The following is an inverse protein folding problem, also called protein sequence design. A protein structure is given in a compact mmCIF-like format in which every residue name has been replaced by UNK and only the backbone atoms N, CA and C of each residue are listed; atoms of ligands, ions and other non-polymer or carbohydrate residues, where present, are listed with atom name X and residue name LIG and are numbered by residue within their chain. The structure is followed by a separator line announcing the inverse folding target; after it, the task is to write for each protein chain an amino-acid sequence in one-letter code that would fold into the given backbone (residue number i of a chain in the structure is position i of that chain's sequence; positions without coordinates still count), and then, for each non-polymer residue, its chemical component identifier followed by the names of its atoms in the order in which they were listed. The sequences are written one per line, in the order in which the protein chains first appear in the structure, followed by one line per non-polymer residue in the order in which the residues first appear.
data_IF_548163683436
#
_entry.id   IF_548163683436
#
_cell.length_a   1.000
_cell.length_b   1.000
_cell.length_c   1.000
_cell.angle_alpha   90.00
_cell.angle_beta   90.00
_cell.angle_gamma   90.00
#
_symmetry.space_group_name_H-M   'P 1'
#
loop_
_entity.id
_entity.type
_entity.pdbx_description
1 polymer ?
#
# COMPACT_ATOMS: atom_id res chain seq x y z
N UNK A 1 32.60 -46.14 -7.29
CA UNK A 1 31.66 -45.24 -6.59
C UNK A 1 31.86 -43.87 -7.36
N UNK A 2 30.58 -43.59 -8.07
CA UNK A 2 30.32 -42.55 -8.62
C UNK A 2 30.11 -41.25 -7.35
N UNK A 3 30.83 -40.24 -8.03
CA UNK A 3 30.64 -38.80 -6.55
C UNK A 3 29.50 -37.89 -7.92
N UNK A 4 28.60 -37.38 -7.18
CA UNK A 4 27.32 -36.29 -7.50
C UNK A 4 28.11 -35.14 -7.33
N UNK A 5 28.02 -34.13 -7.67
CA UNK A 5 28.51 -32.73 -7.88
C UNK A 5 27.22 -31.93 -7.90
N UNK A 6 26.82 -31.50 -6.56
CA UNK A 6 25.18 -30.16 -6.95
C UNK A 6 25.65 -29.27 -6.35
N UNK A 7 25.10 -28.26 -6.93
CA UNK A 7 24.89 -26.94 -6.39
C UNK A 7 24.32 -26.50 -5.11
N UNK A 8 23.47 -27.62 -5.02
CA UNK A 8 22.28 -26.94 -3.78
C UNK A 8 22.00 -28.26 -3.39
N UNK A 9 21.82 -29.11 -2.20
CA UNK A 9 21.45 -29.81 -1.27
C UNK A 9 20.27 -30.37 -1.87
N UNK A 10 19.05 -29.71 -1.93
CA UNK A 10 18.33 -30.12 -3.12
C UNK A 10 18.64 -31.08 -4.41
N UNK A 11 19.39 -30.65 -5.03
CA UNK A 11 19.56 -30.99 -6.37
C UNK A 11 20.53 -32.49 -6.07
N UNK A 12 21.40 -32.07 -5.08
CA UNK A 12 22.27 -33.45 -4.78
C UNK A 12 21.15 -34.19 -4.13
N UNK A 13 19.58 -34.16 -3.42
CA UNK A 13 19.06 -35.22 -3.05
C UNK A 13 18.49 -35.82 -3.91
N UNK A 14 17.78 -34.78 -5.02
CA UNK A 14 17.07 -35.55 -6.27
C UNK A 14 18.33 -36.29 -7.17
N UNK A 15 19.00 -35.68 -7.38
CA UNK A 15 20.15 -37.00 -8.36
C UNK A 15 20.33 -38.18 -7.64
N UNK A 16 20.42 -38.12 -6.20
CA UNK A 16 20.67 -39.24 -5.17
C UNK A 16 19.43 -40.13 -5.52
N UNK A 17 18.40 -39.41 -5.37
CA UNK A 17 16.90 -40.36 -5.93
C UNK A 17 16.80 -40.52 -7.06
N UNK A 18 17.21 -40.59 -8.10
CA UNK A 18 17.42 -40.85 -9.02
C UNK A 18 18.44 -42.33 -9.45
N UNK A 19 19.18 -42.49 -8.20
CA UNK A 19 20.37 -43.19 -8.11
C UNK A 19 19.86 -45.03 -7.15
N UNK A 20 18.14 -44.32 -6.62
CA UNK A 20 18.09 -45.44 -5.58
C UNK A 20 16.74 -45.76 -5.82
N UNK A 21 16.36 -46.91 -6.16
CA UNK A 21 14.92 -47.35 -6.61
C UNK A 21 13.79 -47.19 -5.35
N UNK A 22 14.08 -46.24 -4.21
CA UNK A 22 13.22 -45.55 -3.31
C UNK A 22 13.60 -44.76 -3.45
N UNK A 23 12.70 -43.30 -3.25
CA UNK A 23 13.07 -41.72 -3.10
C UNK A 23 13.19 -41.82 -1.95
N UNK A 24 14.11 -40.99 -1.11
CA UNK A 24 14.86 -40.98 0.22
C UNK A 24 13.20 -40.54 0.76
N UNK A 25 12.68 -41.69 1.75
CA UNK A 25 11.60 -41.00 2.57
C UNK A 25 12.06 -39.73 3.01
N UNK A 26 11.21 -38.61 2.53
CA UNK A 26 11.17 -37.13 3.58
C UNK A 26 10.94 -37.65 4.70
N UNK A 27 11.48 -37.44 5.94
CA UNK A 27 11.22 -37.86 7.40
C UNK A 27 10.46 -36.15 7.76
N UNK A 28 9.12 -36.59 7.38
CA UNK A 28 8.32 -35.16 8.32
C UNK A 28 8.72 -35.01 9.96
N UNK A 29 9.06 -36.38 10.10
CA UNK A 29 8.78 -36.41 11.63
C UNK A 29 9.87 -35.54 12.38
N UNK A 30 11.24 -35.72 11.88
CA UNK A 30 11.65 -34.13 12.32
C UNK A 30 12.52 -32.94 12.02
N UNK A 31 11.55 -32.99 10.60
CA UNK A 31 11.74 -31.68 9.87
C UNK A 31 11.00 -30.58 10.92
N UNK A 32 11.93 -29.16 10.96
CA UNK A 32 11.55 -28.32 11.91
C UNK A 32 10.94 -26.96 11.32
N UNK A 33 10.22 -26.32 12.28
CA UNK A 33 9.61 -25.31 11.21
C UNK A 33 10.87 -24.36 10.69
N UNK A 34 11.87 -23.86 10.84
CA UNK A 34 12.71 -23.52 9.48
C UNK A 34 12.66 -24.14 8.58
N UNK A 35 13.10 -25.51 8.45
CA UNK A 35 12.93 -26.40 7.00
C UNK A 35 12.06 -26.14 6.46
N UNK A 36 10.74 -26.44 7.18
CA UNK A 36 9.46 -26.29 6.35
C UNK A 36 9.13 -24.75 5.92
N UNK A 37 9.56 -23.60 6.77
CA UNK A 37 9.63 -22.49 6.02
C UNK A 37 10.01 -22.09 4.60
N UNK A 38 11.48 -22.97 4.74
CA UNK A 38 12.65 -22.68 3.63
C UNK A 38 11.86 -23.20 2.85
N UNK A 39 11.25 -24.82 2.83
CA UNK A 39 11.09 -25.68 2.04
C UNK A 39 9.70 -24.78 0.59
N UNK A 40 8.69 -24.06 1.50
CA UNK A 40 7.66 -23.77 1.50
C UNK A 40 8.23 -22.34 0.42
N UNK A 41 8.96 -21.66 0.42
CA UNK A 41 9.86 -20.71 -0.25
C UNK A 41 10.35 -21.01 -1.49
N UNK A 42 11.26 -22.34 -1.44
CA UNK A 42 12.10 -22.71 -2.74
C UNK A 42 10.76 -23.29 -3.57
N UNK A 43 9.82 -23.78 -2.78
CA UNK A 43 8.68 -24.66 -4.00
C UNK A 43 8.03 -23.40 -4.40
N UNK A 44 8.10 -22.28 -4.37
CA UNK A 44 7.44 -20.85 -5.00
C UNK A 44 8.54 -20.26 -5.68
N UNK A 45 9.54 -20.46 -5.31
CA UNK A 45 10.77 -18.98 -6.34
C UNK A 45 10.82 -18.63 -7.57
N UNK A 46 9.96 -19.88 -7.78
CA UNK A 46 10.27 -19.47 -10.28
C UNK A 46 8.72 -18.81 -10.23
N UNK A 47 7.53 -18.84 -9.40
CA UNK A 47 6.36 -18.45 -9.57
C UNK A 47 5.72 -17.54 -9.01
N UNK A 48 6.35 -16.78 -7.61
CA UNK A 48 6.41 -15.53 -7.08
C UNK A 48 6.77 -14.00 -7.82
N UNK A 49 6.17 -12.99 -7.28
CA UNK A 49 6.69 -11.92 -7.74
C UNK A 49 8.69 -11.80 -6.79
N UNK A 50 9.62 -11.17 -7.22
CA UNK A 50 10.79 -11.08 -6.54
C UNK A 50 10.69 -9.87 -5.00
N UNK A 51 9.68 -9.39 -5.06
CA UNK A 51 9.24 -8.67 -3.83
C UNK A 51 8.47 -9.62 -2.86
N UNK A 52 7.99 -10.37 -2.80
CA UNK A 52 7.19 -11.63 -2.46
C UNK A 52 7.90 -12.47 -1.62
N UNK A 53 8.89 -12.75 -2.23
CA UNK A 53 10.19 -13.77 -2.38
C UNK A 53 10.69 -12.96 -1.46
N UNK A 54 11.13 -11.75 -1.63
CA UNK A 54 11.81 -11.64 -0.31
C UNK A 54 11.59 -10.96 1.21
N UNK A 55 10.45 -10.85 0.88
CA UNK A 55 9.40 -10.96 1.90
C UNK A 55 9.68 -12.34 2.87
N UNK A 56 9.07 -13.05 1.97
CA UNK A 56 9.44 -14.56 2.40
C UNK A 56 10.54 -14.79 3.45
N UNK A 57 11.20 -14.78 2.72
CA UNK A 57 12.97 -14.86 3.11
C UNK A 57 13.02 -14.23 4.64
N UNK A 58 13.19 -12.65 4.44
CA UNK A 58 13.20 -11.83 5.10
C UNK A 58 12.36 -12.03 6.85
N UNK A 59 11.05 -12.86 6.59
CA UNK A 59 10.35 -13.11 7.46
C UNK A 59 10.53 -14.69 8.37
N UNK A 60 11.16 -15.82 6.99
CA UNK A 60 11.73 -17.03 7.45
C UNK A 60 13.10 -16.96 8.39
N UNK A 61 13.88 -15.84 7.81
CA UNK A 61 15.29 -15.63 8.66
C UNK A 61 14.86 -14.84 10.11
N UNK A 62 13.78 -13.93 10.03
CA UNK A 62 13.84 -12.98 11.01
C UNK A 62 12.85 -12.56 12.35
N UNK A 63 12.03 -13.72 12.06
CA UNK A 63 10.51 -13.51 12.43
C UNK A 63 10.09 -15.32 13.29
N UNK A 64 9.91 -15.06 14.27
CA UNK A 64 9.32 -16.28 14.68
C UNK A 64 10.37 -17.73 15.19
N UNK A 65 11.74 -16.36 15.00
CA UNK A 65 12.99 -17.76 15.66
C UNK A 65 12.72 -18.34 16.63
N UNK A 66 12.08 -17.96 17.82
CA UNK A 66 11.89 -19.20 18.39
C UNK A 66 11.36 -20.54 18.28
N UNK A 67 10.43 -20.53 17.24
CA UNK A 67 10.28 -21.28 16.83
C UNK A 67 10.86 -22.59 15.98
N UNK A 68 12.01 -21.82 15.05
CA UNK A 68 12.46 -22.40 14.06
C UNK A 68 13.51 -24.23 14.29
N UNK A 69 13.72 -24.39 15.33
CA UNK A 69 14.43 -25.65 16.11
C UNK A 69 13.26 -26.40 16.56
N UNK A 70 11.70 -26.10 16.33
CA UNK A 70 10.86 -27.39 16.73
C UNK A 70 10.56 -27.63 15.59
N UNK A 71 10.40 -29.16 15.75
CA UNK A 71 9.95 -30.60 14.81
C UNK A 71 8.31 -29.79 15.18
N UNK A 72 8.05 -30.01 13.30
CA UNK A 72 6.70 -29.25 12.96
C UNK A 72 5.50 -30.20 13.72
N UNK A 73 5.93 -31.51 13.27
CA UNK A 73 4.26 -32.35 14.13
C UNK A 73 4.47 -32.25 15.93
N UNK A 74 5.39 -31.47 16.35
CA UNK A 74 5.42 -31.22 18.10
C UNK A 74 5.28 -30.14 18.39
N UNK A 75 5.00 -29.24 17.16
CA UNK A 75 4.45 -27.55 17.50
C UNK A 75 3.20 -27.52 18.31
N UNK A 76 2.92 -26.85 19.06
CA UNK A 76 1.74 -26.54 19.98
C UNK A 76 1.66 -24.62 20.14
N UNK A 77 0.60 -24.69 19.90
CA UNK A 77 -0.51 -23.31 19.70
C UNK A 77 0.50 -22.40 20.86
N UNK A 78 0.59 -22.79 22.12
CA UNK A 78 1.35 -22.04 23.24
C UNK A 78 2.65 -21.61 22.77
N UNK A 79 3.94 -22.46 21.48
CA UNK A 79 4.82 -22.28 21.28
C UNK A 79 4.96 -21.11 20.28
N UNK A 80 3.46 -21.20 19.40
CA UNK A 80 3.25 -19.80 18.48
C UNK A 80 3.05 -18.58 19.56
N UNK A 81 2.62 -18.55 20.90
CA UNK A 81 1.80 -17.03 21.46
C UNK A 81 3.26 -17.18 21.79
N UNK A 82 4.24 -18.21 22.64
CA UNK A 82 5.45 -17.73 23.01
C UNK A 82 6.65 -16.67 22.05
N UNK A 83 6.36 -17.43 21.08
CA UNK A 83 7.37 -16.67 19.88
C UNK A 83 6.69 -15.33 19.18
N UNK A 84 5.50 -14.83 19.21
CA UNK A 84 4.85 -13.78 19.22
C UNK A 84 4.99 -12.78 20.54
N UNK A 85 4.94 -13.39 21.30
CA UNK A 85 5.18 -12.41 22.74
C UNK A 85 6.89 -11.98 22.72
N UNK A 86 8.05 -13.00 22.08
CA UNK A 86 9.59 -12.61 22.03
C UNK A 86 9.40 -11.54 21.18
N UNK A 87 8.90 -11.42 20.34
CA UNK A 87 8.87 -10.83 18.88
C UNK A 87 8.24 -9.38 19.35
N UNK A 88 7.60 -9.74 20.19
CA UNK A 88 6.70 -8.22 20.30
C UNK A 88 7.58 -7.59 21.45
N UNK A 89 8.36 -8.19 22.13
CA UNK A 89 9.40 -7.39 23.20
C UNK A 89 10.34 -6.85 22.27
N UNK A 90 11.09 -7.14 20.86
CA UNK A 90 11.45 -6.95 19.84
C UNK A 90 11.16 -5.64 19.42
N UNK A 91 9.91 -5.56 19.49
CA UNK A 91 9.08 -4.21 19.23
C UNK A 91 8.30 -4.12 17.58
N UNK A 92 8.34 -5.31 17.38
CA UNK A 92 8.13 -5.93 16.22
C UNK A 92 6.03 -5.45 15.89
N UNK A 93 5.37 -5.12 14.86
CA UNK A 93 3.98 -4.54 14.65
C UNK A 93 3.32 -5.64 14.73
N UNK A 94 2.13 -5.49 15.23
CA UNK A 94 0.64 -6.21 14.91
C UNK A 94 0.28 -6.61 13.72
N UNK A 95 1.29 -5.95 12.40
CA UNK A 95 1.27 -5.99 11.05
C UNK A 95 2.37 -6.89 10.91
N UNK A 96 2.74 -6.98 11.41
CA UNK A 96 4.79 -7.65 10.97
C UNK A 96 4.19 -9.08 11.65
N UNK A 97 3.91 -9.45 12.71
CA UNK A 97 3.61 -10.80 13.39
C UNK A 97 2.48 -11.06 12.62
N UNK A 98 1.18 -10.70 12.41
CA UNK A 98 -0.05 -11.30 11.28
C UNK A 98 0.81 -11.59 9.69
N UNK A 99 1.70 -11.18 9.33
CA UNK A 99 2.12 -11.63 8.13
C UNK A 99 3.25 -13.04 8.88
N UNK A 100 3.56 -12.88 9.36
CA UNK A 100 4.55 -14.01 9.84
C UNK A 100 4.11 -15.10 10.52
N UNK A 101 2.57 -14.92 10.83
CA UNK A 101 1.83 -16.60 11.63
C UNK A 101 1.22 -16.67 9.91
N UNK A 102 0.83 -15.59 8.84
CA UNK A 102 0.21 -16.09 7.54
C UNK A 102 1.25 -17.06 6.70
N UNK A 103 2.51 -16.78 6.90
CA UNK A 103 3.52 -17.39 6.24
C UNK A 103 3.51 -18.94 6.91
N UNK A 104 4.04 -19.02 8.33
CA UNK A 104 4.01 -20.05 9.04
C UNK A 104 2.44 -20.90 8.92
N UNK A 105 1.45 -20.40 8.75
CA UNK A 105 0.04 -21.33 8.27
C UNK A 105 0.30 -21.98 7.04
N UNK A 106 0.68 -21.14 6.30
CA UNK A 106 0.73 -21.81 4.74
C UNK A 106 1.89 -22.12 4.05
N UNK A 107 3.21 -22.51 5.15
CA UNK A 107 4.14 -23.23 5.22
C UNK A 107 4.07 -24.38 5.52
N UNK A 108 3.33 -24.45 6.94
CA UNK A 108 2.84 -26.10 7.32
C UNK A 108 1.74 -26.90 6.86
N UNK A 109 0.90 -26.23 6.13
CA UNK A 109 0.13 -26.74 5.67
C UNK A 109 0.15 -27.24 4.30
N UNK A 110 1.48 -26.77 3.67
CA UNK A 110 1.94 -27.26 2.53
C UNK A 110 2.85 -29.40 3.35
N UNK A 111 2.83 -29.39 4.78
CA UNK A 111 3.09 -30.91 4.82
C UNK A 111 1.78 -30.97 5.76
N UNK A 112 0.30 -30.75 5.91
CA UNK A 112 -0.66 -31.45 5.96
C UNK A 112 -0.97 -30.93 7.54
N UNK A 113 -0.04 -29.68 8.06
CA UNK A 113 0.02 -29.80 9.33
C UNK A 113 -0.80 -28.30 9.60
N UNK A 114 -2.24 -28.26 10.23
CA UNK A 114 -2.95 -27.03 10.72
C UNK A 114 -2.60 -26.64 11.77
N UNK A 115 -2.16 -25.10 11.63
CA UNK A 115 -2.63 -24.28 12.97
C UNK A 115 -3.69 -23.27 12.61
N UNK A 116 -3.83 -22.78 13.53
CA UNK A 116 -4.80 -21.78 14.06
C UNK A 116 -4.25 -20.38 13.24
N UNK A 117 -5.44 -19.89 12.82
CA UNK A 117 -5.08 -18.30 12.08
C UNK A 117 -4.55 -17.48 13.05
N UNK A 118 -3.93 -16.11 12.69
CA UNK A 118 -3.44 -14.95 12.71
C UNK A 118 -4.68 -14.34 13.99
N UNK A 119 -5.76 -14.36 13.87
CA UNK A 119 -6.94 -13.60 14.40
C UNK A 119 -6.79 -14.77 15.96
N UNK A 120 -6.64 -15.96 15.72
CA UNK A 120 -6.58 -16.83 17.45
C UNK A 120 -5.63 -16.43 18.57
N UNK A 121 -4.75 -15.73 17.66
CA UNK A 121 -3.63 -15.59 18.68
C UNK A 121 -3.57 -13.62 19.18
N UNK A 122 -3.15 -13.74 20.86
CA UNK A 122 -2.70 -12.37 20.73
C UNK A 122 -1.76 -11.31 20.06
N UNK A 123 -1.77 -10.64 19.80
CA UNK A 123 -1.12 -9.46 18.60
C UNK A 123 -0.70 -8.17 19.25
N UNK A 124 0.25 -7.96 19.18
CA UNK A 124 0.98 -6.48 19.63
C UNK A 124 -0.80 -5.65 19.20
N UNK A 125 -1.19 -4.45 19.70
CA UNK A 125 -1.92 -3.74 19.74
C UNK A 125 -1.66 -2.51 18.20
N UNK A 126 -2.30 -2.74 17.29
CA UNK A 126 -2.90 -1.91 16.30
C UNK A 126 -2.20 -0.03 16.66
N UNK A 127 -0.95 0.13 15.54
CA UNK A 127 -0.82 1.43 15.63
C UNK A 127 -1.91 1.98 15.45
N UNK A 128 -2.12 3.64 16.29
CA UNK A 128 -3.38 4.34 15.94
C UNK A 128 -3.36 4.51 14.21
N UNK A 129 -4.06 5.67 13.57
CA UNK A 129 -4.05 5.77 12.35
C UNK A 129 -2.84 6.72 11.81
N UNK A 130 -2.46 6.85 10.86
CA UNK A 130 -1.37 8.13 10.50
C UNK A 130 -2.10 9.30 10.61
N UNK A 131 -1.44 10.07 11.58
CA UNK A 131 -2.04 11.75 11.63
C UNK A 131 -2.44 12.19 9.85
N UNK A 132 -2.93 13.49 10.14
CA UNK A 132 -2.92 14.36 9.19
C UNK A 132 -1.76 14.54 8.13
N UNK A 133 -1.59 14.69 7.09
CA UNK A 133 -0.83 14.77 5.71
C UNK A 133 -0.58 16.52 6.23
N UNK A 134 0.85 17.04 6.04
CA UNK A 134 1.29 17.95 6.40
C UNK A 134 0.42 18.73 4.99
N UNK A 135 0.65 20.27 4.75
CA UNK A 135 -0.05 21.13 3.83
C UNK A 135 0.57 21.14 2.85
N UNK A 136 -0.17 21.00 1.63
CA UNK A 136 0.10 20.43 0.24
C UNK A 136 1.16 21.56 -0.08
N UNK A 137 0.61 23.09 -0.23
CA UNK A 137 1.51 24.30 -0.40
C UNK A 137 2.83 24.07 0.05
N UNK A 138 3.14 24.17 1.25
CA UNK A 138 4.28 23.87 2.02
C UNK A 138 5.57 22.52 1.49
N UNK A 139 4.67 21.37 1.03
CA UNK A 139 5.41 20.28 0.69
C UNK A 139 5.84 20.60 -0.87
N UNK A 140 4.82 21.33 -1.52
CA UNK A 140 5.29 21.53 -3.16
C UNK A 140 6.50 22.60 -2.88
N UNK A 141 6.27 23.89 -2.37
CA UNK A 141 6.88 24.63 -2.12
C UNK A 141 8.83 24.23 -1.67
N UNK A 142 8.38 22.79 -0.91
CA UNK A 142 10.30 22.67 -0.63
C UNK A 142 10.69 21.60 -1.26
N UNK A 143 9.59 20.87 -2.35
CA UNK A 143 10.33 20.14 -3.64
C UNK A 143 10.71 20.84 -4.95
N UNK A 144 10.31 22.01 -5.15
CA UNK A 144 10.28 22.96 -6.29
C UNK A 144 11.73 23.49 -5.97
N UNK A 145 12.77 22.60 -7.40
CA UNK A 145 14.15 23.16 -7.54
C UNK A 145 15.45 22.31 -6.88
N UNK A 146 14.15 21.29 -5.73
CA UNK A 146 15.09 20.58 -5.42
C UNK A 146 16.40 19.56 -5.89
N UNK A 147 16.88 18.79 -5.47
CA UNK A 147 17.24 17.34 -6.50
C UNK A 147 16.76 16.55 -5.97
N UNK A 148 15.36 16.19 -5.74
CA UNK A 148 14.50 15.28 -5.87
C UNK A 148 13.12 15.80 -6.33
N UNK A 149 13.11 16.94 -7.20
CA UNK A 149 11.92 17.43 -7.61
C UNK A 149 11.07 17.07 -8.43
N UNK A 150 11.92 16.21 -9.61
CA UNK A 150 10.75 15.34 -10.70
C UNK A 150 10.37 14.29 -10.03
N UNK A 151 11.05 13.35 -8.96
CA UNK A 151 10.84 11.78 -8.83
C UNK A 151 9.33 12.43 -7.57
N UNK A 152 9.41 13.45 -7.23
CA UNK A 152 8.34 13.54 -6.44
C UNK A 152 7.25 14.25 -6.63
N UNK A 153 7.31 15.57 -7.96
CA UNK A 153 6.31 15.76 -8.42
C UNK A 153 5.43 14.87 -9.39
N UNK A 154 6.34 14.13 -9.92
CA UNK A 154 5.44 12.62 -11.15
C UNK A 154 4.63 12.13 -9.64
N UNK A 155 5.37 11.78 -8.45
CA UNK A 155 4.27 10.88 -7.42
C UNK A 155 3.28 11.60 -6.98
N UNK A 156 3.22 12.71 -6.77
CA UNK A 156 2.09 13.71 -6.36
C UNK A 156 1.30 14.36 -7.63
N UNK A 157 1.84 14.83 -8.70
CA UNK A 157 0.99 15.23 -9.69
C UNK A 157 0.35 14.45 -11.10
N UNK A 158 1.17 13.68 -11.21
CA UNK A 158 0.77 12.22 -12.33
C UNK A 158 0.16 11.20 -11.83
N UNK A 159 -1.15 11.39 -11.15
CA UNK A 159 -1.74 10.46 -10.84
C UNK A 159 -1.36 9.30 -9.49
N UNK A 160 -0.78 10.04 -8.73
CA UNK A 160 -0.58 9.35 -7.47
C UNK A 160 0.68 7.88 -7.57
N UNK A 161 1.37 8.11 -8.56
CA UNK A 161 2.82 7.44 -8.72
C UNK A 161 3.39 6.27 -7.05
N UNK A 162 3.53 5.47 -7.59
CA UNK A 162 4.00 4.61 -6.31
C UNK A 162 5.90 4.67 -6.96
N UNK A 163 6.44 4.77 -6.15
CA UNK A 163 7.71 5.10 -6.43
C UNK A 163 8.62 3.98 -7.48
N UNK A 164 8.17 3.01 -7.06
CA UNK A 164 8.58 2.18 -8.05
C UNK A 164 7.83 2.06 -9.96
N UNK A 165 7.11 3.06 -9.94
CA UNK A 165 6.12 3.33 -10.97
C UNK A 165 6.99 4.03 -11.67
N UNK A 166 7.25 5.37 -10.89
CA UNK A 166 7.85 6.96 -11.10
C UNK A 166 9.28 6.18 -11.62
N UNK A 167 10.37 5.13 -10.92
CA UNK A 167 11.23 4.43 -11.59
C UNK A 167 11.11 3.78 -12.67
N UNK A 168 10.22 3.23 -12.95
CA UNK A 168 9.84 2.51 -13.75
C UNK A 168 9.54 3.58 -15.47
N UNK A 169 9.01 4.28 -15.52
CA UNK A 169 8.61 5.26 -16.71
C UNK A 169 10.07 5.39 -17.18
N UNK A 170 10.22 5.18 -18.85
CA UNK A 170 11.06 5.75 -19.48
C UNK A 170 10.66 6.62 -20.69
N UNK A 171 11.47 6.89 -21.49
CA UNK A 171 11.26 8.19 -22.30
C UNK A 171 10.12 7.60 -23.27
N UNK A 172 10.20 6.60 -24.08
CA UNK A 172 8.97 6.21 -24.66
C UNK A 172 7.34 5.95 -24.38
N UNK A 173 7.19 6.17 -22.88
CA UNK A 173 6.30 6.00 -22.39
C UNK A 173 5.60 7.64 -22.04
N UNK A 174 6.14 8.30 -22.95
CA UNK A 174 5.24 9.43 -23.59
C UNK A 174 4.97 9.36 -24.64
N UNK A 175 3.53 9.68 -24.72
CA UNK A 175 2.71 9.73 -26.00
C UNK A 175 2.39 11.12 -26.18
N UNK A 176 2.28 11.54 -26.90
CA UNK A 176 1.36 12.98 -27.70
C UNK A 176 0.18 12.45 -28.07
N UNK A 177 -0.80 13.00 -28.22
CA UNK A 177 -2.43 12.76 -28.11
C UNK A 177 -2.66 14.09 -28.77
N UNK A 178 -4.60 14.23 -29.27
CA UNK A 178 -4.70 15.38 -29.77
C UNK A 178 -5.46 16.05 -28.17
N UNK A 179 -5.16 15.17 -27.40
CA UNK A 179 -5.75 15.49 -25.83
C UNK A 179 -4.58 16.12 -25.31
N UNK A 180 -3.27 16.24 -25.55
CA UNK A 180 -2.05 16.86 -24.94
C UNK A 180 -1.17 15.08 -24.63
N UNK A 181 -0.23 15.33 -23.54
CA UNK A 181 0.80 14.61 -23.47
C UNK A 181 0.27 13.72 -22.64
N UNK A 182 0.46 12.26 -22.71
CA UNK A 182 0.13 10.74 -21.49
C UNK A 182 1.85 10.54 -21.34
N UNK A 183 1.54 9.94 -19.68
CA UNK A 183 2.84 8.96 -19.51
C UNK A 183 1.94 7.83 -19.55
N UNK A 184 2.40 6.57 -20.24
CA UNK A 184 2.19 4.72 -19.98
C UNK A 184 2.77 4.19 -18.82
N UNK A 185 1.75 4.16 -17.77
CA UNK A 185 2.21 3.57 -16.72
C UNK A 185 1.71 2.04 -16.30
N UNK A 186 2.71 1.33 -16.75
CA UNK A 186 2.93 -0.17 -17.48
C UNK A 186 3.74 -0.83 -16.47
N UNK A 187 4.68 -0.29 -16.24
CA UNK A 187 6.24 -0.92 -15.79
C UNK A 187 6.52 -0.21 -14.31
N UNK A 188 7.26 -1.12 -13.32
CA UNK A 188 7.73 -1.04 -12.10
C UNK A 188 9.33 -1.28 -12.18
N UNK A 189 9.91 -0.45 -11.58
CA UNK A 189 11.38 -0.34 -11.16
C UNK A 189 11.51 -0.57 -9.81
N UNK A 190 11.55 -2.25 -9.00
CA UNK A 190 12.18 -2.13 -7.62
C UNK A 190 13.51 -2.24 -7.26
N UNK A 191 13.53 -2.13 -6.24
CA UNK A 191 15.26 -2.12 -5.92
C UNK A 191 15.14 -3.39 -4.26
N UNK A 192 15.81 -4.58 -4.49
CA UNK A 192 16.27 -5.53 -3.60
C UNK A 192 17.84 -5.60 -3.54
N UNK A 193 18.20 -5.53 -2.70
CA UNK A 193 19.33 -5.97 -1.69
C UNK A 193 20.30 -5.38 -2.73
N UNK A 194 20.30 -3.72 -3.56
CA UNK A 194 20.70 -2.88 -3.91
C UNK A 194 20.79 -3.39 -5.30
N UNK A 195 20.31 -4.31 -6.15
CA UNK A 195 19.86 -4.33 -7.64
C UNK A 195 18.31 -4.55 -7.86
N UNK A 196 18.17 -3.35 -9.05
CA UNK A 196 17.05 -3.12 -9.38
C UNK A 196 16.50 -4.33 -10.49
N UNK A 197 15.35 -4.46 -10.50
CA UNK A 197 14.48 -5.82 -10.91
C UNK A 197 12.93 -4.81 -11.65
N UNK A 198 13.05 -4.93 -12.97
CA UNK A 198 12.15 -4.66 -13.28
C UNK A 198 11.42 -5.36 -13.71
N UNK A 199 9.44 -5.11 -14.21
CA UNK A 199 8.74 -5.77 -14.09
C UNK A 199 7.61 -5.19 -15.30
N UNK A 200 8.14 -5.81 -16.49
CA UNK A 200 6.63 -4.59 -17.22
C UNK A 200 5.51 -4.85 -17.41
N UNK A 201 4.72 -5.97 -16.41
CA UNK A 201 3.33 -5.80 -15.82
C UNK A 201 3.41 -5.51 -14.44
N UNK A 202 2.55 -4.36 -14.28
CA UNK A 202 2.40 -3.71 -12.67
C UNK A 202 1.63 -4.95 -11.78
N UNK A 203 1.48 -4.76 -10.86
CA UNK A 203 0.92 -5.85 -9.66
C UNK A 203 -0.88 -6.22 -10.14
N UNK A 204 -1.02 -5.81 -10.58
CA UNK A 204 -2.08 -5.79 -11.25
C UNK A 204 -2.78 -5.25 -12.52
N UNK A 205 -3.80 -5.53 -13.19
CA UNK A 205 -4.56 -4.81 -14.17
C UNK A 205 -4.41 -3.65 -14.20
N UNK A 206 -5.06 -3.10 -13.37
CA UNK A 206 -5.87 -1.88 -13.12
C UNK A 206 -4.40 -0.99 -12.70
N UNK A 207 -3.44 -1.18 -12.85
CA UNK A 207 -2.56 -0.32 -12.20
C UNK A 207 -1.64 -0.09 -13.28
N UNK A 208 -2.07 -0.83 -14.81
CA UNK A 208 -1.91 0.03 -16.04
C UNK A 208 -2.50 0.93 -16.35
N UNK A 209 -2.26 1.74 -16.65
CA UNK A 209 -3.11 3.08 -16.94
C UNK A 209 -2.27 4.10 -17.81
N UNK A 210 -3.03 5.36 -18.53
CA UNK A 210 -2.42 6.48 -19.03
C UNK A 210 -3.30 7.44 -18.13
N UNK A 211 -1.96 8.31 -17.58
CA UNK A 211 -2.07 9.78 -17.38
C UNK A 211 -1.54 10.57 -17.96
N UNK A 212 -2.63 11.82 -17.46
CA UNK A 212 -2.21 12.87 -18.47
C UNK A 212 -0.83 13.64 -17.92
N UNK A 213 0.14 14.03 -18.73
CA UNK A 213 1.13 14.60 -18.38
C UNK A 213 1.27 16.28 -18.20
N UNK A 214 1.16 16.63 -17.22
CA UNK A 214 1.30 18.20 -17.42
C UNK A 214 2.52 19.03 -17.72
N UNK A 215 2.35 19.91 -18.68
CA UNK A 215 3.30 20.86 -19.35
C UNK A 215 4.80 20.70 -18.41
N UNK A 216 4.58 21.90 -16.91
CA UNK A 216 5.37 21.74 -16.11
C UNK A 216 6.54 20.49 -16.17
N UNK A 217 5.65 18.80 -16.16
CA UNK A 217 6.44 17.97 -15.93
C UNK A 217 7.24 17.94 -16.97
N UNK A 218 6.49 17.84 -18.15
CA UNK A 218 6.92 17.46 -19.61
C UNK A 218 8.85 18.86 -19.89
N UNK A 219 8.31 19.70 -19.80
CA UNK A 219 9.20 20.43 -19.40
C UNK A 219 10.60 20.36 -18.63
N UNK A 220 10.27 19.68 -16.91
CA UNK A 220 11.43 19.02 -16.59
C UNK A 220 12.14 18.05 -17.14
N UNK A 221 11.45 16.90 -17.61
CA UNK A 221 12.00 15.66 -18.57
C UNK A 221 13.00 16.14 -19.40
N UNK A 222 12.25 17.11 -20.05
CA UNK A 222 13.26 17.31 -21.78
C UNK A 222 13.83 18.09 -21.41
N UNK A 223 14.19 18.55 -19.87
CA UNK A 223 15.58 19.32 -19.53
C UNK A 223 16.66 18.31 -19.63
N UNK A 224 16.40 16.51 -19.26
CA UNK A 224 17.25 15.80 -18.88
C UNK A 224 17.41 15.07 -20.61
N UNK A 225 19.32 15.31 -21.03
CA UNK A 225 19.44 14.54 -21.78
C UNK A 225 19.43 13.18 -22.07
N UNK A 226 19.25 12.22 -23.36
CA UNK A 226 19.10 10.88 -22.76
C UNK A 226 19.47 10.61 -24.27
N UNK A 227 19.84 9.13 -24.24
CA UNK A 227 20.21 8.46 -25.89
C UNK A 227 19.69 7.57 -26.66
N UNK A 228 18.37 7.27 -25.36
CA UNK A 228 17.29 6.25 -25.97
C UNK A 228 16.25 6.27 -25.68
N UNK A 229 14.89 6.53 -26.19
CA UNK A 229 13.82 6.51 -25.37
C UNK A 229 13.64 4.94 -24.48
N UNK A 230 14.00 4.35 -24.78
CA UNK A 230 14.35 2.73 -24.05
C UNK A 230 15.15 3.47 -21.83
N UNK A 231 15.41 4.80 -22.03
CA UNK A 231 16.22 4.89 -21.24
C UNK A 231 15.07 5.37 -19.70
N UNK A 232 15.59 5.08 -18.63
CA UNK A 232 14.53 5.28 -17.35
C UNK A 232 14.59 7.10 -17.17
N UNK A 233 13.20 7.65 -17.29
CA UNK A 233 13.18 9.26 -16.73
C UNK A 233 14.12 9.22 -15.90
N UNK A 234 14.22 8.32 -14.36
CA UNK A 234 14.34 8.31 -13.50
C UNK A 234 16.11 7.39 -13.59
N UNK A 235 16.46 7.87 -13.80
CA UNK A 235 18.02 6.65 -13.73
C UNK A 235 18.68 6.12 -12.11
N UNK A 236 18.31 6.77 -10.89
CA UNK A 236 18.80 6.75 -9.92
C UNK A 236 18.22 5.72 -9.01
N UNK A 237 19.21 5.11 -8.38
CA UNK A 237 18.74 4.08 -7.15
C UNK A 237 17.78 4.64 -6.33
N UNK A 238 16.65 3.89 -5.79
CA UNK A 238 15.91 4.11 -4.98
C UNK A 238 16.36 4.92 -3.97
N UNK A 239 17.00 3.87 -3.03
CA UNK A 239 18.16 4.37 -1.63
C UNK A 239 18.57 6.21 -1.52
N UNK A 240 19.23 6.34 -3.06
CA UNK A 240 19.73 7.92 -3.06
C UNK A 240 18.37 8.89 -3.03
N UNK A 241 17.95 8.12 -3.68
CA UNK A 241 16.43 9.39 -4.12
C UNK A 241 15.92 9.57 -2.42
N UNK A 242 15.63 8.51 -2.01
CA UNK A 242 14.85 8.70 -0.63
C UNK A 242 16.37 8.95 0.94
N UNK A 243 17.34 8.95 0.62
CA UNK A 243 17.85 9.54 1.31
C UNK A 243 18.33 11.31 1.16
N UNK A 244 18.22 11.74 0.02
CA UNK A 244 17.70 13.56 -0.41
C UNK A 244 16.67 13.72 0.24
N UNK A 245 15.77 12.96 -0.14
CA UNK A 245 14.04 13.37 0.54
C UNK A 245 13.88 13.33 1.64
N UNK A 246 14.32 12.33 2.17
CA UNK A 246 14.25 12.36 3.79
C UNK A 246 15.12 13.37 4.23
N UNK A 247 16.44 13.46 3.47
CA UNK A 247 17.05 14.73 4.39
C UNK A 247 16.71 16.22 4.15
N UNK A 248 15.89 16.45 2.75
CA UNK A 248 14.89 17.65 2.35
C UNK A 248 13.87 17.84 3.46
N UNK A 249 13.08 16.83 3.59
CA UNK A 249 11.69 17.34 3.98
C UNK A 249 12.51 17.34 6.12
N UNK A 250 13.03 16.28 6.70
CA UNK A 250 13.64 17.00 8.32
C UNK A 250 14.15 18.45 8.39
N UNK A 251 15.11 18.67 7.40
CA UNK A 251 15.68 19.95 7.00
C UNK A 251 14.30 20.76 7.24
N UNK A 252 13.52 20.80 6.82
CA UNK A 252 11.90 22.12 6.76
C UNK A 252 11.29 21.54 7.63
N UNK A 253 11.42 20.44 8.52
CA UNK A 253 10.56 20.10 9.57
C UNK A 253 9.66 19.37 8.93
N UNK A 254 9.03 18.88 8.24
CA UNK A 254 8.31 17.73 7.68
C UNK A 254 8.21 16.89 7.80
N UNK A 255 7.53 16.06 8.46
CA UNK A 255 6.93 14.54 9.05
C UNK A 255 6.49 13.68 7.66
N UNK A 256 7.09 13.04 6.36
CA UNK A 256 6.17 12.66 5.46
C UNK A 256 7.12 11.67 4.70
N UNK A 257 6.59 10.26 4.49
CA UNK A 257 7.04 9.29 3.40
C UNK A 257 6.96 9.57 2.24
N UNK A 258 8.07 9.22 1.07
CA UNK A 258 7.69 9.04 -0.14
C UNK A 258 6.11 8.42 -0.61
N UNK A 259 6.07 7.69 0.12
CA UNK A 259 4.35 6.86 -0.19
C UNK A 259 3.22 8.05 0.03
N UNK A 260 3.40 9.13 1.12
CA UNK A 260 2.35 9.96 1.56
C UNK A 260 2.19 11.05 0.20
N UNK A 261 2.90 10.85 -0.77
CA UNK A 261 2.71 11.86 -1.93
C UNK A 261 1.65 11.30 -2.63
N UNK A 262 1.13 10.31 -2.61
CA UNK A 262 0.10 9.23 -3.03
C UNK A 262 -1.14 9.64 -1.97
N UNK A 263 -0.75 10.04 -1.14
CA UNK A 263 -2.15 10.45 -0.22
C UNK A 263 -2.22 11.60 -0.62
N UNK A 264 -1.05 12.65 -0.92
CA UNK A 264 -0.97 14.13 -0.57
C UNK A 264 -2.02 13.86 -2.25
N UNK A 265 -1.86 13.54 -3.26
CA UNK A 265 -2.42 13.46 -4.46
C UNK A 265 -4.26 12.70 -4.30
N UNK A 266 -4.20 11.94 -3.37
CA UNK A 266 -5.85 11.47 -3.63
C UNK A 266 -6.36 12.62 -2.53
N UNK A 267 -6.00 13.07 -1.41
CA UNK A 267 -6.62 13.64 -0.15
C UNK A 267 -7.07 15.44 -1.38
N UNK A 268 -6.07 15.68 -1.95
CA UNK A 268 -5.94 17.18 -2.76
C UNK A 268 -7.05 17.01 -3.89
N UNK A 269 -7.04 16.00 -4.51
CA UNK A 269 -8.29 15.31 -5.43
C UNK A 269 -9.35 15.99 -5.63
N UNK A 270 -9.60 14.77 -3.66
CA UNK A 270 -11.12 15.07 -3.62
C UNK A 270 -11.55 15.88 -2.15
N UNK A 271 -10.76 16.82 -1.89
CA UNK A 271 -10.76 18.14 -1.71
C UNK A 271 -11.27 19.39 -2.50
N UNK A 272 -11.10 18.52 -4.04
CA UNK A 272 -11.35 19.32 -5.20
C UNK A 272 -12.83 18.40 -5.85
N UNK A 273 -13.24 18.55 -4.93
CA UNK A 273 -14.55 17.08 -5.49
C UNK A 273 -14.43 16.52 -6.92
N UNK A 274 -13.37 15.94 -7.15
CA UNK A 274 -13.25 15.05 -8.60
C UNK A 274 -13.48 13.80 -8.24
N UNK A 275 -14.49 13.17 -9.06
CA UNK A 275 -14.94 12.06 -8.64
C UNK A 275 -14.21 10.93 -8.43
N UNK A 276 -14.70 9.80 -7.36
CA UNK A 276 -13.87 8.95 -6.58
C UNK A 276 -13.46 8.01 -7.96
N UNK A 277 -13.86 7.67 -8.96
CA UNK A 277 -14.18 6.85 -10.40
C UNK A 277 -12.73 7.23 -10.81
N UNK A 278 -13.09 8.63 -11.16
CA UNK A 278 -11.90 9.29 -11.82
C UNK A 278 -10.17 9.14 -10.83
N UNK A 279 -10.48 9.49 -9.27
CA UNK A 279 -9.47 9.47 -9.15
C UNK A 279 -9.02 7.47 -9.09
N UNK A 280 -9.54 6.67 -8.75
CA UNK A 280 -9.27 5.31 -8.86
C UNK A 280 -9.09 5.31 -10.33
N UNK A 281 -8.93 5.55 -11.28
CA UNK A 281 -8.63 5.44 -12.57
C UNK A 281 -7.24 6.01 -13.04
N UNK A 282 -6.82 7.55 -12.28
CA UNK A 282 -5.80 7.96 -12.68
C UNK A 282 -4.77 7.16 -11.39
N UNK A 283 -4.98 6.89 -10.47
CA UNK A 283 -4.14 6.25 -9.72
C UNK A 283 -3.86 4.87 -9.59
N UNK A 284 -5.17 4.38 -9.91
CA UNK A 284 -4.74 3.09 -10.64
C UNK A 284 -4.84 2.08 -8.96
N UNK A 285 -5.90 2.45 -8.47
CA UNK A 285 -6.93 1.70 -6.83
C UNK A 285 -7.93 1.09 -7.67
N UNK A 286 -7.28 -0.40 -7.21
CA UNK A 286 -8.64 -1.57 -7.50
C UNK A 286 -9.99 -1.25 -6.81
N UNK A 287 -9.91 -0.85 -5.66
CA UNK A 287 -11.40 -0.38 -4.79
C UNK A 287 -11.29 0.64 -4.50
N UNK A 288 -12.58 1.51 -4.95
CA UNK A 288 -12.62 2.92 -3.52
C UNK A 288 -12.76 2.55 -2.10
N UNK A 289 -12.56 1.50 -1.81
CA UNK A 289 -12.24 1.35 -0.42
C UNK A 289 -11.13 1.36 0.15
N UNK A 290 -9.97 0.95 -0.57
CA UNK A 290 -8.77 1.32 -0.57
C UNK A 290 -8.37 2.80 -0.38
N UNK A 291 -9.12 3.21 -1.76
CA UNK A 291 -8.67 4.80 -1.55
C UNK A 291 -9.12 5.60 -0.45
N UNK A 292 -10.55 5.32 0.41
CA UNK A 292 -10.69 6.00 1.36
C UNK A 292 -10.42 5.79 2.61
N UNK A 293 -10.20 4.30 3.15
CA UNK A 293 -9.46 3.84 4.33
C UNK A 293 -7.61 4.49 3.99
N UNK A 294 -7.14 4.42 3.40
CA UNK A 294 -5.95 4.18 3.10
C UNK A 294 -5.36 5.41 2.68
N UNK A 295 -5.95 6.30 2.08
CA UNK A 295 -4.88 7.26 1.14
C UNK A 295 -5.98 8.58 1.73
N UNK A 296 -7.22 8.67 1.51
CA UNK A 296 -7.92 9.88 1.72
C UNK A 296 -7.69 10.38 3.51
N UNK A 297 -7.46 11.71 3.82
CA UNK A 297 -7.59 11.84 4.93
C UNK A 297 -8.36 13.33 5.43
N UNK A 298 -9.22 13.16 5.93
CA UNK A 298 -9.84 14.25 6.36
C UNK A 298 -9.87 14.92 7.64
N UNK A 299 -9.39 15.77 7.61
CA UNK A 299 -8.83 16.61 8.83
C UNK A 299 -10.27 17.24 9.59
N UNK A 300 -10.18 17.50 11.07
CA UNK A 300 -11.29 17.81 11.99
C UNK A 300 -11.63 19.46 11.24
N UNK A 301 -10.81 20.51 10.84
CA UNK A 301 -11.68 21.03 9.94
C UNK A 301 -12.79 20.72 8.58
N UNK A 302 -12.67 20.51 8.23
CA UNK A 302 -13.29 19.72 7.28
C UNK A 302 -14.71 18.88 7.89
N UNK A 303 -14.92 18.88 9.07
CA UNK A 303 -15.79 18.20 9.70
C UNK A 303 -16.65 19.27 9.88
N UNK A 304 -16.23 20.20 10.26
CA UNK A 304 -16.36 21.86 11.18
C UNK A 304 -16.97 22.43 10.03
N UNK A 305 -16.52 22.52 8.80
CA UNK A 305 -17.09 22.74 7.39
C UNK A 305 -17.90 22.20 6.83
N UNK A 306 -18.43 20.79 6.63
CA UNK A 306 -19.39 20.10 6.57
C UNK A 306 -20.88 20.69 7.65
N UNK A 307 -20.58 20.30 8.94
CA UNK A 307 -21.66 20.67 9.68
C UNK A 307 -22.11 22.06 9.76
N UNK A 308 -20.99 23.22 9.62
CA UNK A 308 -21.78 24.50 9.45
C UNK A 308 -22.85 24.36 7.76
N UNK A 309 -22.79 24.14 7.15
CA UNK A 309 -23.39 23.35 5.60
C UNK A 309 -24.51 23.20 6.22
N UNK A 310 -24.40 22.15 7.02
CA UNK A 310 -25.94 21.26 7.33
C UNK A 310 -26.50 22.34 8.27
N UNK A 311 -25.98 22.79 9.24
CA UNK A 311 -26.68 23.69 10.12
C UNK A 311 -27.50 24.78 9.21
N UNK A 312 -26.60 25.50 8.49
CA UNK A 312 -27.66 26.99 7.77
C UNK A 312 -28.71 26.20 7.52
N UNK A 313 -28.79 24.93 6.61
CA UNK A 313 -30.07 24.30 5.97
C UNK A 313 -30.77 23.59 7.05
N UNK A 314 -30.56 23.19 8.07
CA UNK A 314 -31.41 23.06 9.19
C UNK A 314 -32.45 24.29 9.56
N UNK A 315 -31.45 25.56 9.67
CA UNK A 315 -31.94 27.03 10.57
C UNK A 315 -32.96 27.47 9.92
N UNK A 316 -32.60 27.12 8.04
CA UNK A 316 -33.53 27.64 7.41
C UNK A 316 -34.78 26.93 7.80
N UNK A 317 -34.99 25.45 7.47
CA UNK A 317 -35.82 24.54 7.37
C UNK A 317 -37.04 24.77 8.81
N UNK A 318 -36.07 25.20 10.10
CA UNK A 318 -36.69 25.31 11.09
C UNK A 318 -37.53 26.64 11.28
N UNK A 319 -36.65 27.40 10.48
CA UNK A 319 -37.61 28.79 10.54
C UNK A 319 -38.85 29.00 9.33
N UNK A 320 -39.02 28.17 8.70
CA UNK A 320 -39.81 28.12 7.66
C UNK A 320 -41.23 27.50 8.41
N UNK A 321 -40.64 26.08 9.26
CA UNK A 321 -42.01 25.15 9.81
C UNK A 321 -42.07 26.03 11.22
N UNK A 322 -41.49 26.86 11.77
CA UNK A 322 -42.32 27.92 12.72
C UNK A 322 -43.11 28.58 11.59
N UNK A 323 -43.12 28.89 10.88
CA UNK A 323 -43.65 30.09 10.84
C UNK A 323 -45.12 29.32 9.89
N UNK A 324 -44.97 28.38 9.01
CA UNK A 324 -45.96 27.22 8.92
C UNK A 324 -46.87 27.10 9.84
N UNK A 325 -46.53 26.55 10.73
CA UNK A 325 -46.97 26.35 12.22
C UNK A 325 -48.21 27.55 12.85
N UNK A 326 -47.27 28.80 12.69
CA UNK A 326 -47.89 29.92 13.60
C UNK A 326 -49.16 30.45 12.28
N UNK A 327 -49.13 30.58 10.75
CA UNK A 327 -49.99 30.57 10.12
C UNK A 327 -51.20 29.64 10.09
N UNK A 328 -50.97 28.25 10.50
CA UNK A 328 -51.97 27.43 10.91
C UNK A 328 -52.67 27.72 12.18
N UNK A 329 -52.23 27.96 13.11
CA UNK A 329 -52.81 28.58 14.86
C UNK A 329 -53.73 29.59 14.42
N UNK A 330 -53.06 30.47 13.52
CA UNK A 330 -54.22 31.74 13.34
C UNK A 330 -55.00 31.40 12.62
N UNK A 331 -55.28 30.46 11.78
CA UNK A 331 -56.33 29.76 10.79
C UNK A 331 -57.61 29.24 11.86
N UNK A 332 -57.01 28.36 12.83
CA UNK A 332 -57.95 27.58 13.43
C UNK A 332 -58.34 28.83 14.66
N UNK A 333 -57.71 29.75 15.24
CA UNK A 333 -58.53 30.75 15.97
C UNK A 333 -59.63 31.64 15.09
N UNK A 334 -59.10 32.35 13.83
CA UNK A 334 -59.96 32.72 12.97
C UNK A 334 -61.18 31.73 13.23
N UNK A 335 -61.10 30.87 12.52
CA UNK A 335 -62.15 30.03 11.99
C UNK A 335 -63.16 30.03 13.74
N UNK A 336 -62.65 29.79 14.97
CA UNK A 336 -63.37 29.37 16.25
C UNK A 336 -63.95 30.60 16.78
N UNK A 337 -63.43 31.85 15.84
CA UNK A 337 -64.00 33.37 16.26
C UNK A 337 -65.45 33.17 15.13
N UNK A 338 -65.08 32.82 14.81
CA UNK A 338 -66.06 33.06 13.22
C UNK A 338 -67.78 32.18 13.50
N UNK A 339 -67.43 31.07 14.44
CA UNK A 339 -68.82 30.30 14.73
C UNK A 339 -69.36 30.65 16.12
N UNK A 340 -68.31 31.71 16.78
CA UNK A 340 -69.24 31.67 17.85
C UNK A 340 -69.89 33.12 18.38
N UNK A 341 -70.44 33.63 16.77
CA UNK A 341 -71.13 34.80 16.34
C UNK A 341 -72.52 34.50 15.48
N UNK A 342 -72.60 33.02 15.64
CA UNK A 342 -73.47 32.37 14.72
C UNK A 342 -74.78 31.99 15.99
N UNK A 343 -74.44 31.96 17.11
CA UNK A 343 -75.74 31.32 18.02
C UNK A 343 -76.81 32.29 18.70
#
# INVERSE_FOLDING_TARGET
MKSISANTEWEALKLASEFTDSPPEFRIDDMTVKEALDSFIDSRRHVIAPSTLYGYESIAKNRLTYLHNIPIKKLKRVDIQFAINADAERGLSHKTMKQAIGLLHSALALFDINIPNAGSFRLPPKKPPKGDLPDLPLVIRTLIGSSVELPCLLAVWCGGMRISEVRGLQYQDIVETKDGYFLKVHRSRICLNGHDYVTERNKTPKSTRDVPLPAYLLDLIQKSEHKSDEEFIISENYGAIKRRYDRLLKKNGIKMTFHELRAQFATAMNDLGVRKEILQMLGGWSTSKVLDEVYIRTPQSKLVEGMKVFDDYMNALVTQCKAEKLASENHTEAQNHTDHHKE
#
